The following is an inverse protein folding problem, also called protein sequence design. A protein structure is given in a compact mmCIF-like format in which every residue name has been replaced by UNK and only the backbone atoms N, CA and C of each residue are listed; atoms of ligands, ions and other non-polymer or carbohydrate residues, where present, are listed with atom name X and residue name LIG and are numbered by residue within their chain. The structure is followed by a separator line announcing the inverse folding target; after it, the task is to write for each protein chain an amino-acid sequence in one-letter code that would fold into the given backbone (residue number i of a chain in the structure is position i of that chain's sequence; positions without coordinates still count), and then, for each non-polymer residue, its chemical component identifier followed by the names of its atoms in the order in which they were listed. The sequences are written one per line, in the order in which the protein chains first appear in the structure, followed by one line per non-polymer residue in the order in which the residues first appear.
data_IF_983331320945
#
_entry.id   IF_983331320945
#
_cell.length_a   1.000
_cell.length_b   1.000
_cell.length_c   1.000
_cell.angle_alpha   90.00
_cell.angle_beta   90.00
_cell.angle_gamma   90.00
#
_symmetry.space_group_name_H-M   'P 1'
#
loop_
_entity.id
_entity.type
_entity.pdbx_description
1 polymer ?
#
# COMPACT_ATOMS: atom_id res chain seq x y z
N UNK A 1 -24.89 -16.22 -4.30
CA UNK A 1 -24.30 -15.64 -4.49
C UNK A 1 -24.49 -13.99 -4.18
N UNK A 2 -24.66 -13.89 -2.80
CA UNK A 2 -25.24 -12.48 -2.23
C UNK A 2 -23.66 -11.92 -1.51
N UNK A 3 -23.57 -10.60 -2.66
CA UNK A 3 -22.98 -9.07 -2.25
C UNK A 3 -21.57 -8.88 -2.20
N UNK A 4 -20.88 -9.85 -3.15
CA UNK A 4 -19.78 -9.05 -3.28
C UNK A 4 -19.62 -7.90 -4.08
N UNK A 5 -20.50 -7.54 -5.12
CA UNK A 5 -20.87 -6.00 -5.64
C UNK A 5 -20.78 -5.24 -5.13
N UNK A 6 -20.93 -4.84 -4.01
CA UNK A 6 -21.03 -3.73 -2.81
C UNK A 6 -19.39 -3.75 -1.84
N UNK A 7 -18.95 -4.49 -1.96
CA UNK A 7 -17.83 -4.91 -1.19
C UNK A 7 -16.37 -3.84 -1.79
N UNK A 8 -16.32 -3.12 -3.41
CA UNK A 8 -15.77 -3.13 -3.81
C UNK A 8 -16.30 -2.02 -5.16
N UNK A 9 -16.00 -0.80 -4.14
CA UNK A 9 -16.35 0.44 -4.85
C UNK A 9 -15.06 1.30 -5.49
N UNK A 10 -15.24 1.18 -6.87
CA UNK A 10 -14.63 2.15 -7.80
C UNK A 10 -13.83 0.71 -8.94
N UNK A 11 -14.37 -0.42 -8.60
CA UNK A 11 -13.68 -1.61 -8.84
C UNK A 11 -13.03 -1.57 -10.31
N UNK A 12 -14.56 -1.42 -11.16
CA UNK A 12 -14.42 -0.83 -13.00
C UNK A 12 -12.68 0.13 -13.50
N UNK A 13 -12.71 1.43 -12.42
CA UNK A 13 -11.83 2.16 -12.48
C UNK A 13 -10.33 1.95 -12.14
N UNK A 14 -10.38 0.62 -11.12
CA UNK A 14 -9.30 0.32 -10.75
C UNK A 14 -8.49 -0.69 -11.70
N UNK A 15 -9.40 -1.75 -12.42
CA UNK A 15 -9.31 -2.46 -13.40
C UNK A 15 -8.91 -2.12 -14.63
N UNK A 16 -9.47 -1.12 -15.03
CA UNK A 16 -9.62 -0.61 -16.21
C UNK A 16 -7.84 0.04 -16.61
N UNK A 17 -7.46 0.91 -15.16
CA UNK A 17 -6.27 1.59 -15.10
C UNK A 17 -5.27 0.10 -15.36
N UNK A 18 -5.37 -1.07 -14.61
CA UNK A 18 -4.19 -2.52 -14.69
C UNK A 18 -4.22 -2.67 -16.48
N UNK A 19 -5.25 -2.74 -17.15
CA UNK A 19 -5.65 -2.87 -18.42
C UNK A 19 -4.54 -1.55 -19.27
N UNK A 20 -4.95 -0.70 -19.30
CA UNK A 20 -4.56 0.79 -19.46
C UNK A 20 -2.83 1.07 -19.78
N UNK A 21 -2.39 0.71 -18.27
CA UNK A 21 -1.26 1.22 -17.77
C UNK A 21 -0.41 -0.07 -17.53
N UNK A 22 -0.64 -1.73 -17.81
CA UNK A 22 -0.30 -2.67 -18.05
C UNK A 22 0.11 -2.91 -16.00
N UNK A 23 -0.19 -1.90 -14.96
CA UNK A 23 -0.27 -2.12 -13.71
C UNK A 23 -0.95 -0.86 -13.06
N UNK A 24 -1.21 -1.41 -11.46
CA UNK A 24 -1.29 0.36 -10.53
C UNK A 24 -0.46 -0.35 -9.16
N UNK A 25 -0.21 0.91 -8.92
CA UNK A 25 0.24 0.63 -7.05
C UNK A 25 -1.06 0.90 -5.66
N UNK A 26 -1.11 0.03 -4.94
CA UNK A 26 -2.04 0.25 -4.11
C UNK A 26 -0.99 0.47 -2.50
N UNK A 27 -2.00 2.03 -2.02
CA UNK A 27 -1.69 2.73 -0.80
C UNK A 27 -1.91 2.02 0.36
N UNK A 28 -1.49 0.91 0.59
CA UNK A 28 -2.58 0.35 1.79
C UNK A 28 -2.03 0.64 3.63
N UNK A 29 -2.98 1.32 4.36
CA UNK A 29 -2.94 1.27 5.67
C UNK A 29 -2.73 0.44 6.57
N UNK A 30 -2.07 0.17 7.96
CA UNK A 30 -2.56 -1.17 8.69
C UNK A 30 -4.04 -0.35 9.25
N UNK A 31 -5.22 -0.72 8.61
CA UNK A 31 -6.41 0.40 9.25
C UNK A 31 -7.50 -0.80 9.06
N UNK A 32 -8.68 -1.24 10.03
CA UNK A 32 -9.26 -2.25 9.85
C UNK A 32 -8.77 -3.35 9.61
N UNK A 33 -9.41 -4.45 9.08
CA UNK A 33 -8.95 -6.01 8.61
C UNK A 33 -8.20 -5.84 7.33
N UNK A 34 -7.14 -4.89 7.41
CA UNK A 34 -5.84 -4.73 5.63
C UNK A 34 -5.87 -6.05 5.22
N UNK A 35 -5.22 -7.21 5.95
CA UNK A 35 -5.21 -8.28 5.44
C UNK A 35 -6.57 -9.35 4.69
N UNK A 36 -7.18 -8.31 4.55
CA UNK A 36 -8.16 -9.20 3.49
C UNK A 36 -8.24 -8.64 2.63
N UNK A 37 -7.32 -7.54 2.02
CA UNK A 37 -7.09 -7.20 0.65
C UNK A 37 -6.49 -8.38 0.02
N UNK A 38 -5.93 -9.31 0.44
CA UNK A 38 -5.47 -10.62 -0.17
C UNK A 38 -6.50 -11.29 -0.95
N UNK A 39 -8.12 -10.78 -0.69
CA UNK A 39 -8.88 -11.36 -1.03
C UNK A 39 -8.94 -10.65 -2.83
N UNK A 40 -8.30 -9.37 -3.20
CA UNK A 40 -8.29 -8.50 -4.56
C UNK A 40 -8.03 -9.71 -5.50
N UNK A 41 -7.31 -10.97 -5.61
CA UNK A 41 -6.80 -11.68 -6.55
C UNK A 41 -8.25 -12.54 -7.04
N UNK A 42 -9.41 -12.77 -6.48
CA UNK A 42 -10.41 -13.37 -6.71
C UNK A 42 -11.15 -12.39 -7.60
N UNK A 43 -10.88 -10.73 -8.00
CA UNK A 43 -11.73 -9.73 -8.31
C UNK A 43 -11.02 -9.24 -9.83
N UNK A 44 -9.59 -9.60 -9.94
CA UNK A 44 -8.79 -9.03 -11.14
C UNK A 44 -9.38 -9.93 -12.39
N UNK A 45 -8.93 -9.72 -13.28
CA UNK A 45 -9.31 -10.15 -14.07
C UNK A 45 -8.02 -11.22 -14.38
N UNK A 46 -8.70 -12.63 -15.08
CA UNK A 46 -7.62 -13.73 -15.30
C UNK A 46 -6.52 -13.52 -16.03
N UNK A 47 -5.20 -13.88 -15.12
CA UNK A 47 -3.83 -13.57 -16.22
C UNK A 47 -2.97 -12.06 -14.98
N UNK A 48 -4.29 -11.36 -14.21
CA UNK A 48 -3.22 -10.53 -13.55
C UNK A 48 -2.90 -10.90 -12.42
N UNK A 49 -1.45 -10.37 -11.62
CA UNK A 49 -1.09 -11.01 -10.91
C UNK A 49 -1.26 -9.88 -9.74
N UNK A 50 -1.96 -9.77 -8.61
CA UNK A 50 -1.92 -9.16 -7.38
C UNK A 50 -0.31 -9.59 -6.38
N UNK A 51 0.88 -8.85 -6.34
CA UNK A 51 2.00 -8.43 -5.64
C UNK A 51 1.98 -8.21 -4.73
N UNK A 52 2.17 -8.40 -3.81
CA UNK A 52 2.04 -8.70 -2.36
C UNK A 52 3.03 -8.30 -1.81
N UNK A 53 3.76 -6.98 -1.33
CA UNK A 53 5.07 -6.35 -0.89
C UNK A 53 5.29 -6.90 0.51
N UNK A 54 6.12 -7.63 1.09
CA UNK A 54 5.78 -8.37 2.92
C UNK A 54 7.18 -8.06 2.86
N UNK A 55 7.60 -8.24 4.63
CA UNK A 55 9.10 -7.92 5.35
C UNK A 55 9.21 -9.35 5.75
N UNK A 56 9.97 -10.13 5.07
CA UNK A 56 10.36 -11.46 5.33
C UNK A 56 10.44 -11.87 7.31
N UNK A 57 9.72 -12.53 7.69
CA UNK A 57 9.54 -13.04 9.00
C UNK A 57 11.17 -13.87 9.07
N UNK A 58 11.37 -13.87 11.01
CA UNK A 58 12.69 -14.19 11.06
C UNK A 58 12.36 -15.79 11.50
N UNK A 59 11.00 -16.57 12.24
CA UNK A 59 10.72 -17.40 12.36
C UNK A 59 10.27 -17.89 10.87
N UNK A 60 11.15 -19.43 9.98
CA UNK A 60 10.56 -19.45 8.47
C UNK A 60 9.44 -19.93 8.32
N UNK A 61 8.83 -21.24 9.54
CA UNK A 61 7.66 -21.59 9.32
C UNK A 61 6.38 -20.47 9.72
N UNK A 62 6.77 -19.98 10.53
CA UNK A 62 5.33 -18.28 10.62
C UNK A 62 5.44 -18.00 8.94
N UNK A 63 6.96 -17.65 8.41
CA UNK A 63 6.78 -16.88 6.95
C UNK A 63 6.67 -17.86 6.06
N UNK A 64 6.71 -18.93 5.85
CA UNK A 64 6.34 -19.79 4.98
C UNK A 64 4.57 -19.98 5.11
N UNK A 65 4.29 -20.20 6.42
CA UNK A 65 2.65 -19.86 6.59
C UNK A 65 2.12 -18.80 5.87
N UNK A 66 2.24 -17.77 6.50
CA UNK A 66 1.68 -16.40 5.88
C UNK A 66 1.72 -16.31 4.58
N UNK A 67 3.08 -16.57 3.71
CA UNK A 67 2.84 -16.29 2.35
C UNK A 67 1.96 -17.80 1.79
N UNK A 68 1.72 -18.78 2.68
CA UNK A 68 0.89 -19.64 1.99
C UNK A 68 -0.53 -19.19 2.20
N UNK A 69 -1.12 -18.29 3.21
CA UNK A 69 -2.01 -17.42 3.44
C UNK A 69 -2.26 -16.77 2.20
N UNK A 70 -1.28 -15.78 2.05
CA UNK A 70 -1.37 -15.00 1.15
C UNK A 70 -1.59 -15.30 -0.14
N UNK A 71 -1.13 -16.57 -0.93
CA UNK A 71 -1.08 -17.30 -1.73
C UNK A 71 -2.63 -17.81 -2.42
N UNK A 72 -3.41 -17.70 -1.42
CA UNK A 72 -4.64 -17.97 -1.36
C UNK A 72 -5.84 -17.79 -2.80
N UNK A 73 -5.34 -16.65 -3.02
CA UNK A 73 -6.13 -15.82 -4.38
C UNK A 73 -5.17 -15.21 -5.18
N UNK A 74 -4.46 -16.44 -5.86
CA UNK A 74 -3.36 -15.83 -6.52
C UNK A 74 -2.50 -14.78 -6.39
N UNK A 75 -2.02 -14.77 -4.74
CA UNK A 75 -0.73 -13.70 -4.68
C UNK A 75 0.52 -14.10 -4.79
N UNK A 76 0.92 -12.92 -5.29
CA UNK A 76 2.34 -13.27 -5.38
C UNK A 76 3.00 -12.97 -4.44
N UNK A 77 3.69 -13.36 -3.43
CA UNK A 77 4.91 -12.77 -2.89
C UNK A 77 5.89 -12.06 -2.79
N UNK A 78 6.43 -11.16 -2.33
CA UNK A 78 7.29 -10.56 -2.87
C UNK A 78 7.90 -9.98 -1.95
N UNK A 79 9.45 -10.17 -1.38
CA UNK A 79 10.51 -9.65 -0.49
C UNK A 79 10.49 -8.37 -0.43
N UNK A 80 10.05 -7.12 -0.09
CA UNK A 80 10.48 -5.94 0.17
C UNK A 80 11.87 -5.28 -0.15
N UNK A 81 13.11 -6.05 0.03
CA UNK A 81 14.55 -5.56 -0.08
C UNK A 81 14.26 -6.34 -1.97
N UNK A 82 13.58 -7.11 -2.61
CA UNK A 82 13.66 -7.11 -3.90
C UNK A 82 12.60 -6.86 -4.96
N UNK A 83 11.27 -5.54 -4.50
CA UNK A 83 10.44 -5.46 -4.92
C UNK A 83 10.94 -4.74 -6.59
N UNK A 84 11.61 -4.11 -6.32
CA UNK A 84 11.70 -3.41 -7.68
C UNK A 84 12.13 -4.42 -8.75
N UNK A 85 13.54 -5.07 -8.39
CA UNK A 85 13.76 -6.05 -9.07
C UNK A 85 12.43 -7.20 -9.87
N UNK A 86 11.94 -7.52 -9.02
CA UNK A 86 10.78 -8.58 -9.40
C UNK A 86 9.67 -8.03 -10.07
N UNK A 87 8.93 -6.76 -9.67
CA UNK A 87 8.04 -5.85 -10.37
C UNK A 87 8.68 -5.47 -11.83
N UNK A 88 10.28 -5.42 -12.20
CA UNK A 88 10.37 -5.12 -13.81
C UNK A 88 10.45 -6.16 -14.16
N UNK A 89 11.01 -7.26 -13.76
CA UNK A 89 11.06 -8.94 -14.81
C UNK A 89 9.24 -9.09 -14.71
N UNK A 90 8.31 -9.06 -13.93
CA UNK A 90 6.90 -9.42 -14.43
C UNK A 90 6.15 -8.38 -15.13
N UNK A 91 6.72 -7.04 -15.61
CA UNK A 91 6.29 -6.47 -16.44
C UNK A 91 7.15 -6.51 -18.13
N UNK A 92 7.94 -7.13 -18.04
CA UNK A 92 8.80 -7.61 -18.71
C UNK A 92 8.31 -8.53 -19.34
N UNK A 93 8.07 -9.90 -18.85
CA UNK A 93 7.10 -10.95 -19.02
C UNK A 93 5.76 -10.62 -19.73
N UNK A 94 5.59 -9.06 -19.99
CA UNK A 94 4.14 -8.81 -20.25
C UNK A 94 2.81 -9.18 -19.65
N UNK A 95 3.24 -9.75 -17.88
CA UNK A 95 2.11 -9.70 -16.96
C UNK A 95 1.39 -8.27 -16.33
N UNK A 96 0.41 -8.04 -16.05
CA UNK A 96 -0.47 -7.20 -15.90
C UNK A 96 -0.26 -7.53 -13.90
N UNK A 97 -0.17 -5.87 -13.27
CA UNK A 97 0.40 -6.61 -11.48
C UNK A 97 -0.61 -5.15 -11.08
N UNK A 98 -1.02 -5.57 -10.14
CA UNK A 98 -1.47 -4.35 -8.96
C UNK A 98 -0.63 -4.82 -7.68
N UNK A 99 0.12 -3.94 -7.17
CA UNK A 99 1.14 -3.66 -6.29
C UNK A 99 1.05 -3.17 -4.98
N UNK A 100 0.38 -4.61 -3.87
CA UNK A 100 0.23 -4.04 -2.83
C UNK A 100 1.42 -3.45 -1.67
N UNK A 101 1.18 -2.06 -1.37
CA UNK A 101 2.35 -1.81 -0.15
C UNK A 101 1.60 -0.82 0.72
N UNK A 102 1.86 -1.48 2.19
CA UNK A 102 1.75 -0.63 3.15
C UNK A 102 2.56 0.03 3.97
N UNK A 103 2.38 1.35 3.95
CA UNK A 103 3.66 2.44 4.11
C UNK A 103 3.38 3.22 5.48
N UNK A 104 2.15 2.81 6.16
CA UNK A 104 2.51 3.95 7.61
C UNK A 104 3.09 3.35 8.42
N UNK A 105 3.75 2.29 8.83
CA UNK A 105 4.73 2.32 10.04
C UNK A 105 5.99 2.65 9.85
N UNK A 106 7.00 3.30 10.72
CA UNK A 106 8.12 3.79 10.98
C UNK A 106 8.75 3.21 10.16
N UNK A 107 9.62 4.09 9.12
CA UNK A 107 10.93 3.40 8.60
C UNK A 107 11.59 3.26 9.33
N UNK A 108 13.28 2.60 8.68
CA UNK A 108 14.22 2.60 9.42
C UNK A 108 15.04 3.58 9.09
N UNK A 109 16.27 3.79 10.28
CA UNK A 109 16.58 5.10 9.66
C UNK A 109 17.12 5.39 8.60
N UNK A 110 17.75 4.31 7.88
CA UNK A 110 18.53 4.35 6.47
C UNK A 110 17.23 4.74 5.30
N UNK A 111 15.85 4.76 5.60
CA UNK A 111 14.74 4.50 5.13
C UNK A 111 13.69 5.90 5.00
N UNK A 112 14.50 6.28 5.84
CA UNK A 112 13.30 7.89 6.90
C UNK A 112 13.67 8.96 5.88
N UNK A 113 13.59 9.51 4.88
CA UNK A 113 13.49 10.64 3.61
C UNK A 113 12.37 11.97 3.55
N UNK A 114 11.69 11.08 3.85
CA UNK A 114 10.16 12.04 3.84
C UNK A 114 9.76 12.05 5.04
N UNK A 115 10.04 13.34 5.80
CA UNK A 115 8.98 14.03 6.82
C UNK A 115 7.98 15.07 6.34
N UNK A 116 6.61 15.09 7.14
CA UNK A 116 5.80 15.89 7.16
C UNK A 116 5.03 16.14 8.46
N UNK A 117 4.32 16.48 8.82
CA UNK A 117 3.35 16.90 9.93
C UNK A 117 2.11 15.60 9.81
N UNK A 118 1.84 14.98 10.50
CA UNK A 118 1.01 13.62 10.54
C UNK A 118 0.38 13.65 12.29
N UNK A 119 -0.94 13.83 12.50
CA UNK A 119 -1.58 13.54 14.10
C UNK A 119 -1.16 14.86 14.48
N UNK A 120 -0.32 15.70 14.29
CA UNK A 120 -0.17 17.37 14.81
C UNK A 120 1.02 16.69 15.40
N UNK A 121 2.27 15.73 14.58
CA UNK A 121 3.27 15.54 15.12
C UNK A 121 4.23 15.17 13.67
N UNK A 122 5.83 15.79 14.20
CA UNK A 122 6.22 15.81 13.11
C UNK A 122 6.75 14.18 12.66
N UNK A 123 7.12 13.59 11.69
CA UNK A 123 6.57 12.12 11.63
C UNK A 123 7.05 11.99 10.09
N UNK A 124 8.06 11.24 10.33
CA UNK A 124 8.76 10.78 8.47
C UNK A 124 8.13 9.34 8.34
N UNK A 125 7.66 9.10 6.36
CA UNK A 125 7.30 8.15 5.81
C UNK A 125 8.16 7.41 5.15
N UNK A 126 8.08 6.25 4.84
CA UNK A 126 8.70 5.68 3.17
C UNK A 126 8.25 6.07 2.32
N UNK A 127 8.88 6.53 1.58
CA UNK A 127 9.14 6.86 0.22
C UNK A 127 8.98 5.41 -0.80
N UNK A 128 8.95 4.43 -0.68
CA UNK A 128 9.31 3.31 -1.10
C UNK A 128 7.85 3.25 -2.28
N UNK A 129 6.91 3.37 -2.04
CA UNK A 129 5.63 2.94 -2.72
C UNK A 129 5.85 4.19 -3.84
N UNK A 130 6.12 5.59 -3.66
CA UNK A 130 6.03 6.73 -4.68
C UNK A 130 7.47 6.35 -5.44
N UNK A 131 8.68 5.58 -5.18
CA UNK A 131 9.35 5.17 -5.79
C UNK A 131 9.46 4.33 -6.45
N UNK A 132 8.65 3.35 -6.62
CA UNK A 132 8.15 1.80 -7.46
C UNK A 132 6.97 2.37 -8.37
N UNK A 133 5.82 3.00 -7.72
CA UNK A 133 4.85 4.02 -8.78
C UNK A 133 5.92 4.83 -9.84
N UNK A 134 6.77 5.80 -10.06
CA UNK A 134 7.44 6.59 -10.48
C UNK A 134 8.17 5.85 -11.39
N UNK A 135 9.15 4.88 -10.71
CA UNK A 135 9.79 3.82 -11.77
C UNK A 135 8.91 2.98 -12.71
N UNK A 136 7.90 2.33 -12.25
CA UNK A 136 6.74 1.84 -13.10
C UNK A 136 5.90 2.77 -13.99
N UNK A 137 6.01 3.50 -14.03
CA UNK A 137 5.13 4.62 -14.70
C UNK A 137 3.22 4.06 -13.83
N UNK A 138 3.07 3.55 -12.96
CA UNK A 138 1.78 3.10 -12.81
C UNK A 138 0.97 3.83 -12.02
N UNK A 139 -0.26 3.91 -12.44
CA UNK A 139 -1.59 4.79 -11.58
C UNK A 139 -1.36 4.26 -10.32
N UNK A 140 -1.41 5.19 -8.93
CA UNK A 140 -1.52 5.16 -7.50
C UNK A 140 -2.63 5.44 -6.97
N UNK A 141 -3.36 4.45 -6.65
CA UNK A 141 -4.53 4.50 -5.49
C UNK A 141 -4.28 4.43 -4.14
N UNK A 142 -5.07 5.09 -3.20
CA UNK A 142 -5.08 4.95 -1.84
C UNK A 142 -6.25 3.97 -1.61
N UNK A 143 -6.06 2.69 -1.08
CA UNK A 143 -6.84 1.32 -0.62
C UNK A 143 -7.33 1.64 0.96
N UNK A 144 -8.79 1.67 1.27
CA UNK A 144 -8.88 1.57 2.41
C UNK A 144 -10.15 0.78 2.80
N UNK A 145 -9.70 -0.11 3.74
CA UNK A 145 -11.06 -0.85 4.24
C UNK A 145 -12.06 0.11 5.53
N UNK A 146 -13.26 -0.23 4.92
CA UNK A 146 -14.13 0.45 5.47
C UNK A 146 -14.80 -0.33 6.72
N UNK A 147 -14.97 -0.76 7.87
CA UNK A 147 -15.72 -1.80 8.71
C UNK A 147 -17.34 -1.32 8.28
N UNK A 148 -18.27 -1.56 7.99
CA UNK A 148 -19.79 -1.16 7.87
C UNK A 148 -20.95 -1.98 8.69
N UNK A 149 -19.72 -3.44 9.13
CA UNK A 149 -20.89 -3.83 10.19
C UNK A 149 -20.11 -5.23 10.75
N UNK A 150 -20.23 -5.48 11.79
CA UNK A 150 -19.58 -6.82 12.51
C UNK A 150 -19.46 -8.25 11.27
N UNK A 151 -18.16 -8.40 10.86
CA UNK A 151 -18.01 -9.60 9.85
C UNK A 151 -18.20 -8.61 8.51
N UNK A 152 -18.33 -8.00 8.00
CA UNK A 152 -18.54 -7.07 6.70
C UNK A 152 -17.72 -5.47 6.33
N UNK A 153 -16.85 -5.70 5.13
CA UNK A 153 -16.11 -4.28 5.04
C UNK A 153 -16.10 -4.25 3.36
N UNK A 154 -16.28 -2.75 3.73
CA UNK A 154 -15.97 -2.32 1.86
C UNK A 154 -14.49 -1.95 1.91
N UNK A 155 -14.27 -2.41 0.69
CA UNK A 155 -12.78 -1.83 -0.24
C UNK A 155 -12.78 -0.72 -1.12
N UNK A 156 -12.27 0.58 -0.43
CA UNK A 156 -12.44 1.78 -1.05
C UNK A 156 -11.06 2.03 -1.75
N UNK A 157 -11.01 2.18 -3.34
CA UNK A 157 -10.22 2.51 -4.12
C UNK A 157 -10.33 4.00 -4.61
N UNK A 158 -9.31 5.09 -3.81
CA UNK A 158 -9.23 6.27 -4.57
C UNK A 158 -7.99 6.55 -5.54
N UNK A 159 -8.04 6.77 -6.34
CA UNK A 159 -7.38 7.76 -7.37
C UNK A 159 -6.39 8.56 -7.02
N UNK A 160 -5.36 8.49 -6.46
CA UNK A 160 -3.75 9.23 -6.10
C UNK A 160 -3.67 9.93 -7.58
N UNK A 161 -3.06 9.91 -8.46
CA UNK A 161 -2.80 10.07 -9.45
C UNK A 161 -2.74 8.82 -10.85
N UNK A 162 -2.69 9.40 -11.78
CA UNK A 162 -2.56 8.12 -12.97
C UNK A 162 -1.45 8.18 -13.55
N UNK A 163 -0.49 9.84 -13.37
CA UNK A 163 1.06 10.16 -13.96
C UNK A 163 1.85 10.28 -12.91
N UNK A 164 2.45 9.17 -12.22
CA UNK A 164 2.76 9.06 -11.21
C UNK A 164 4.25 9.85 -11.38
N UNK A 165 4.68 10.04 -12.13
CA UNK A 165 6.37 10.45 -13.23
C UNK A 165 5.89 12.32 -13.22
N UNK A 166 4.78 12.72 -12.98
CA UNK A 166 4.45 13.83 -13.46
C UNK A 166 4.28 15.02 -12.13
N UNK A 167 4.68 13.81 -10.70
CA UNK A 167 4.10 14.55 -9.49
C UNK A 167 5.61 14.64 -8.89
N UNK A 168 5.58 15.88 -8.39
CA UNK A 168 6.61 16.35 -7.46
C UNK A 168 7.28 15.24 -6.40
N UNK A 169 8.41 15.45 -5.76
CA UNK A 169 9.00 14.26 -5.28
C UNK A 169 8.44 14.67 -3.90
N UNK A 170 8.08 13.49 -3.05
CA UNK A 170 6.87 13.19 -1.82
C UNK A 170 5.60 14.00 -2.28
N UNK A 171 5.07 13.91 -3.19
CA UNK A 171 3.78 14.56 -3.41
C UNK A 171 2.80 13.13 -3.22
N UNK A 172 3.22 12.15 -3.95
CA UNK A 172 2.36 11.23 -3.40
C UNK A 172 1.94 10.39 -2.11
N UNK A 173 3.46 10.29 -1.63
CA UNK A 173 3.64 10.16 -0.09
C UNK A 173 3.18 11.33 1.29
N UNK A 174 2.76 12.43 0.87
CA UNK A 174 2.31 13.38 1.52
C UNK A 174 0.47 13.26 1.08
N UNK A 175 0.01 12.69 -0.18
CA UNK A 175 -1.17 12.18 0.00
C UNK A 175 -1.92 11.57 -0.12
N UNK A 176 -0.85 10.12 0.64
CA UNK A 176 -0.86 9.10 1.81
C UNK A 176 -1.05 9.61 2.94
N UNK A 177 -0.12 10.83 3.40
CA UNK A 177 -0.41 10.74 4.89
C UNK A 177 -1.42 11.90 5.03
N UNK A 178 -1.94 12.39 4.59
CA UNK A 178 -3.07 13.28 4.22
C UNK A 178 -4.71 12.68 4.93
N UNK A 179 -4.56 11.37 3.33
CA UNK A 179 -5.36 10.62 3.36
C UNK A 179 -5.63 9.31 4.48
N UNK A 180 -4.80 8.74 5.43
CA UNK A 180 -4.43 8.22 6.35
C UNK A 180 -4.69 8.75 7.44
N UNK A 181 -4.85 10.46 7.71
CA UNK A 181 -4.91 10.98 8.70
C UNK A 181 -6.35 11.61 8.80
N UNK A 182 -7.14 11.90 7.82
CA UNK A 182 -8.29 11.61 7.65
C UNK A 182 -9.12 10.16 8.25
N UNK A 183 -8.68 9.13 7.62
CA UNK A 183 -9.10 7.90 7.79
C UNK A 183 -9.17 7.68 9.46
N UNK A 184 -8.26 8.10 9.95
CA UNK A 184 -7.86 7.78 11.29
C UNK A 184 -8.92 8.62 12.41
N UNK A 185 -9.06 10.08 11.95
CA UNK A 185 -9.65 11.06 12.34
C UNK A 185 -11.34 11.02 12.16
N UNK A 186 -11.32 10.18 11.43
CA UNK A 186 -12.91 9.51 11.00
C UNK A 186 -13.40 8.23 11.93
N UNK A 187 -12.91 7.59 12.46
CA UNK A 187 -12.56 6.29 12.83
C UNK A 187 -11.49 5.61 13.68
N UNK A 188 -10.72 6.24 14.49
CA UNK A 188 -9.42 6.16 15.28
C UNK A 188 -9.05 4.72 15.57
N UNK A 189 -10.45 3.88 16.16
CA UNK A 189 -10.41 2.73 17.08
C UNK A 189 -9.53 1.67 16.17
N UNK A 190 -9.61 1.78 14.81
CA UNK A 190 -9.31 0.52 13.67
C UNK A 190 -7.36 0.95 13.47
N UNK A 191 -7.05 2.18 13.40
CA UNK A 191 -5.75 1.92 12.92
C UNK A 191 -4.53 1.03 14.20
N UNK A 192 -3.67 0.76 13.72
CA UNK A 192 -3.06 -0.08 14.64
C UNK A 192 -2.06 1.02 15.20
N UNK A 193 -2.64 0.90 16.14
CA UNK A 193 -1.73 1.80 17.46
C UNK A 193 -0.83 1.24 18.70
N UNK A 194 -0.26 -0.28 18.04
CA UNK A 194 -0.07 -1.11 19.01
C UNK A 194 1.55 -0.75 18.42
N UNK A 195 1.65 0.09 16.93
CA UNK A 195 3.16 0.01 16.57
C UNK A 195 3.62 1.28 17.20
N UNK A 196 5.08 1.57 17.21
CA UNK A 196 5.87 2.97 17.90
C UNK A 196 6.04 3.35 16.30
N UNK A 197 4.83 4.30 16.24
CA UNK A 197 5.08 4.98 14.97
C UNK A 197 6.07 6.36 14.95
N UNK A 198 6.08 6.78 16.12
CA UNK A 198 6.76 7.89 16.44
C UNK A 198 8.35 7.23 17.27
N UNK A 199 8.53 6.51 16.78
CA UNK A 199 10.09 5.82 17.24
C UNK A 199 11.37 7.21 16.36
N UNK A 200 11.37 7.43 15.57
CA UNK A 200 12.06 8.45 14.74
C UNK A 200 11.91 10.15 15.14
N UNK A 201 12.74 10.42 15.57
CA UNK A 201 12.86 12.11 16.01
C UNK A 201 13.55 12.59 14.68
N UNK A 202 13.09 13.62 14.06
CA UNK A 202 14.15 14.63 13.26
C UNK A 202 15.13 15.09 13.80
N UNK A 203 16.29 15.10 13.41
CA UNK A 203 17.00 15.45 14.48
C UNK A 203 16.81 17.25 13.93
N UNK A 204 17.29 18.10 15.14
CA UNK A 204 17.25 19.53 15.15
C UNK A 204 18.43 19.47 14.72
N UNK A 205 18.83 20.58 13.37
CA UNK A 205 19.51 21.22 12.46
C UNK A 205 20.14 22.25 13.67
N UNK A 206 21.28 22.19 14.02
CA UNK A 206 22.39 22.40 14.98
C UNK A 206 22.55 23.99 13.83
N UNK A 207 21.92 25.09 14.17
CA UNK A 207 22.00 26.38 13.65
C UNK A 207 23.55 26.65 14.50
N UNK A 208 24.61 26.52 13.65
CA UNK A 208 25.84 27.04 14.26
C UNK A 208 25.54 28.58 14.04
N UNK A 209 25.35 29.48 14.57
CA UNK A 209 26.05 30.55 14.31
C UNK A 209 27.09 31.17 14.79
#
# INVERSE_FOLDING_TARGET
SRGLGDVYKRQEEYLAMIEKHGGIVLLIPHYANFEWIIGMGAIMHPGDIPVQVYKPLSNKYLDEMFKHIRARFGGYNVAKHSTAREVIKLRREGRRIAIGLITDQSPNRSEAHYWTTFLNQDTVFMDGAERIAKLMDFPVFYCELERTSRGYCKVLFDLVTETPKQTADGEITECFARRLEQTIRREPAYWFWSHKRWKNKRKESVQHG
#
